data_IF_800860826736
#
_entry.id   IF_800860826736
#
_cell.length_a   1.000
_cell.length_b   1.000
_cell.length_c   1.000
_cell.angle_alpha   90.00
_cell.angle_beta   90.00
_cell.angle_gamma   90.00
#
_symmetry.space_group_name_H-M   'P 1'
#
loop_
_entity.id
_entity.type
_entity.pdbx_description
1 polymer ?
#
# COMPACT_ATOMS: atom_id res chain seq x y z
N UNK A 1 -20.55 3.59 89.22
CA UNK A 1 -21.07 5.35 88.95
C UNK A 1 -19.72 6.05 89.40
N UNK A 2 -18.58 7.11 88.69
CA UNK A 2 -18.42 7.41 87.27
C UNK A 2 -17.13 6.82 87.21
N UNK A 3 -16.38 7.09 85.99
CA UNK A 3 -16.50 8.01 84.82
C UNK A 3 -15.80 7.25 83.67
N UNK A 4 -16.08 7.87 82.16
CA UNK A 4 -15.37 7.51 80.98
C UNK A 4 -14.42 7.89 80.71
N UNK A 5 -13.34 7.41 79.49
CA UNK A 5 -12.74 8.29 78.58
C UNK A 5 -11.75 9.04 78.71
N UNK A 6 -10.55 9.00 77.30
CA UNK A 6 -10.19 7.87 76.34
C UNK A 6 -8.72 7.59 75.88
N UNK A 7 -8.47 6.88 74.82
CA UNK A 7 -7.49 7.35 73.88
C UNK A 7 -6.23 7.19 74.12
N UNK A 8 -5.36 6.21 73.58
CA UNK A 8 -4.93 6.57 72.19
C UNK A 8 -4.95 5.08 71.17
N UNK A 9 -5.58 5.03 70.19
CA UNK A 9 -4.97 4.21 69.26
C UNK A 9 -3.72 4.80 68.31
N UNK A 10 -2.86 4.20 68.36
CA UNK A 10 -1.22 4.26 67.38
C UNK A 10 -1.79 3.13 66.24
N UNK A 11 -2.32 3.23 65.15
CA UNK A 11 -2.38 2.24 64.16
C UNK A 11 -1.05 2.51 63.30
N UNK A 12 -0.26 1.73 63.33
CA UNK A 12 0.89 1.23 62.57
C UNK A 12 1.12 1.30 61.31
N UNK A 13 1.12 2.01 60.41
CA UNK A 13 0.73 1.88 59.02
C UNK A 13 2.41 0.93 58.16
N UNK A 14 2.78 -0.43 58.28
CA UNK A 14 3.62 -0.60 57.88
C UNK A 14 3.41 -0.55 55.76
N UNK A 15 4.50 0.31 55.35
CA UNK A 15 4.67 0.45 54.15
C UNK A 15 4.89 -0.38 53.40
N UNK A 16 4.42 -1.51 52.40
CA UNK A 16 4.91 -2.44 51.66
C UNK A 16 5.84 -1.62 50.46
N UNK A 17 6.80 -1.22 49.81
CA UNK A 17 7.67 -0.96 48.94
C UNK A 17 7.61 -2.42 48.15
N UNK A 18 6.59 -2.39 46.45
CA UNK A 18 6.72 -2.89 45.43
C UNK A 18 8.31 -3.30 45.27
N UNK A 19 8.97 -4.31 45.19
CA UNK A 19 10.13 -4.87 44.67
C UNK A 19 9.50 -4.82 43.24
N UNK A 20 10.62 -3.86 42.35
CA UNK A 20 10.46 -3.93 40.78
C UNK A 20 11.37 -5.30 40.62
N UNK A 21 10.72 -6.42 40.24
CA UNK A 21 11.88 -7.49 40.07
C UNK A 21 12.05 -6.64 38.19
N UNK A 22 13.55 -6.84 38.16
CA UNK A 22 14.15 -6.37 37.05
C UNK A 22 13.76 -7.72 35.98
N UNK A 23 13.14 -7.29 34.74
CA UNK A 23 12.95 -7.83 33.70
C UNK A 23 14.29 -9.05 33.22
N UNK A 24 14.15 -10.44 33.37
CA UNK A 24 15.17 -10.92 32.93
C UNK A 24 15.57 -10.68 31.10
N UNK A 25 16.91 -10.14 31.03
CA UNK A 25 17.51 -10.12 29.86
C UNK A 25 17.40 -11.11 29.39
N UNK A 26 16.40 -11.09 27.98
CA UNK A 26 16.60 -12.09 26.88
C UNK A 26 18.41 -12.23 26.52
N UNK A 27 18.85 -13.60 26.73
CA UNK A 27 19.85 -14.44 26.25
C UNK A 27 20.37 -13.67 24.68
N UNK A 28 21.17 -13.66 24.26
CA UNK A 28 21.26 -13.13 23.00
C UNK A 28 21.12 -14.17 21.92
N UNK A 29 19.58 -14.41 21.48
CA UNK A 29 19.31 -16.04 20.29
C UNK A 29 20.53 -15.91 19.63
N UNK A 30 20.87 -17.50 19.18
CA UNK A 30 22.03 -17.89 18.48
C UNK A 30 21.61 -17.70 17.63
N UNK A 31 22.67 -16.84 16.72
CA UNK A 31 22.51 -16.61 15.26
C UNK A 31 21.56 -17.76 14.28
N UNK A 32 20.97 -17.21 13.57
CA UNK A 32 19.89 -18.03 12.63
C UNK A 32 20.95 -18.86 11.38
N UNK A 33 20.71 -20.12 11.48
CA UNK A 33 21.50 -21.57 10.55
C UNK A 33 21.33 -20.97 9.36
N UNK A 34 20.50 -20.64 8.98
CA UNK A 34 19.73 -20.40 7.63
C UNK A 34 19.34 -19.00 7.26
N UNK A 35 19.54 -18.31 6.45
CA UNK A 35 18.35 -16.91 6.09
C UNK A 35 17.98 -17.23 4.74
N UNK A 36 16.68 -17.26 4.68
CA UNK A 36 15.71 -16.76 3.20
C UNK A 36 15.57 -15.77 3.14
N UNK A 37 15.79 -15.29 1.79
CA UNK A 37 15.56 -14.24 1.06
C UNK A 37 14.60 -14.61 0.27
N UNK A 38 13.33 -13.53 -0.15
CA UNK A 38 12.38 -13.39 -0.91
C UNK A 38 13.05 -12.75 -1.76
N UNK A 39 12.87 -13.42 -3.27
CA UNK A 39 13.73 -12.21 -4.47
C UNK A 39 12.82 -11.64 -5.34
N UNK A 40 11.60 -12.15 -5.74
CA UNK A 40 10.99 -11.91 -6.52
C UNK A 40 9.50 -12.46 -6.17
N UNK A 41 8.49 -11.90 -6.71
CA UNK A 41 7.04 -12.12 -6.94
C UNK A 41 6.23 -11.71 -8.14
N UNK A 42 5.96 -12.83 -8.68
CA UNK A 42 5.06 -12.37 -9.91
C UNK A 42 3.69 -13.14 -9.91
N UNK A 43 2.38 -12.26 -10.48
CA UNK A 43 2.57 -10.70 -10.46
C UNK A 43 2.57 -10.41 -8.64
N UNK A 44 3.32 -9.39 -8.44
CA UNK A 44 3.17 -8.45 -7.26
C UNK A 44 1.66 -7.70 -6.77
N UNK A 45 1.03 -7.68 -7.42
CA UNK A 45 -0.60 -7.13 -7.39
C UNK A 45 -1.11 -8.16 -8.14
N UNK A 46 -2.44 -8.73 -8.06
CA UNK A 46 -3.00 -10.19 -8.58
C UNK A 46 -4.65 -8.72 -8.94
N UNK A 47 -4.86 -9.00 -10.37
CA UNK A 47 -6.08 -8.45 -10.77
C UNK A 47 -6.55 -9.75 -11.74
N UNK A 48 -8.19 -9.01 -12.37
CA UNK A 48 -8.96 -10.11 -13.00
C UNK A 48 -7.77 -10.08 -14.45
N UNK A 49 -7.36 -8.88 -14.80
CA UNK A 49 -6.28 -9.37 -15.91
C UNK A 49 -4.64 -10.00 -16.14
N UNK A 50 -4.27 -10.33 -14.39
CA UNK A 50 -3.36 -10.73 -14.36
C UNK A 50 -2.93 -12.48 -14.66
N UNK A 51 -1.85 -13.21 -14.93
CA UNK A 51 -1.31 -14.46 -14.93
C UNK A 51 -2.28 -15.32 -13.75
N UNK A 52 -3.39 -16.15 -14.00
CA UNK A 52 -3.80 -16.88 -12.72
C UNK A 52 -2.86 -17.95 -11.66
N UNK A 53 -1.47 -17.40 -12.36
CA UNK A 53 -0.52 -18.03 -11.35
C UNK A 53 0.22 -17.16 -10.61
N UNK A 54 0.73 -17.31 -8.97
CA UNK A 54 1.59 -16.38 -8.88
C UNK A 54 3.33 -17.82 -8.91
N UNK A 55 4.17 -16.33 -8.77
CA UNK A 55 5.47 -16.71 -8.97
C UNK A 55 6.45 -16.74 -8.14
N UNK A 56 7.01 -17.45 -7.36
CA UNK A 56 7.25 -16.75 -6.05
C UNK A 56 9.11 -17.46 -6.25
N UNK A 57 9.77 -16.86 -6.13
CA UNK A 57 11.44 -16.72 -6.24
C UNK A 57 12.01 -16.38 -5.21
N UNK A 58 13.10 -17.35 -4.25
CA UNK A 58 13.50 -17.35 -2.93
C UNK A 58 15.54 -17.53 -3.44
N UNK A 59 15.42 -17.28 -2.20
CA UNK A 59 17.53 -17.62 -2.34
C UNK A 59 17.36 -17.41 -0.55
N UNK A 60 18.03 -19.31 -0.35
CA UNK A 60 18.34 -19.49 1.25
C UNK A 60 19.69 -19.69 1.10
N UNK A 61 20.63 -18.97 2.18
CA UNK A 61 21.84 -18.62 2.69
C UNK A 61 22.34 -19.61 3.74
N UNK A 62 23.01 -20.62 3.72
CA UNK A 62 23.74 -20.97 5.10
C UNK A 62 24.66 -19.67 5.61
N UNK A 63 24.19 -18.97 6.83
CA UNK A 63 24.66 -18.14 7.37
C UNK A 63 25.14 -18.57 8.61
N UNK A 64 24.80 -19.56 9.09
CA UNK A 64 25.44 -20.55 10.29
C UNK A 64 26.60 -21.01 10.37
N UNK A 65 27.22 -22.06 11.34
CA UNK A 65 28.34 -22.41 11.66
C UNK A 65 28.82 -23.43 11.18
N UNK A 66 27.86 -24.75 10.56
CA UNK A 66 28.00 -26.46 9.96
C UNK A 66 26.65 -25.81 9.23
N UNK A 67 27.23 -26.86 8.41
CA UNK A 67 26.59 -27.50 6.88
C UNK A 67 25.30 -27.83 7.66
N UNK A 68 24.29 -27.86 6.50
CA UNK A 68 22.63 -27.95 6.66
C UNK A 68 22.58 -28.90 5.39
N UNK A 69 21.46 -30.09 5.64
CA UNK A 69 21.75 -31.35 4.89
C UNK A 69 19.91 -31.42 4.28
N UNK A 70 19.35 -31.93 3.65
CA UNK A 70 18.10 -32.27 3.43
C UNK A 70 17.16 -30.40 3.02
N UNK A 71 17.84 -29.61 2.53
CA UNK A 71 17.38 -28.55 2.62
C UNK A 71 15.78 -28.58 2.03
N UNK A 72 14.65 -28.07 2.68
CA UNK A 72 13.36 -28.45 1.70
C UNK A 72 12.28 -26.96 2.08
N UNK A 73 11.80 -26.07 1.39
CA UNK A 73 11.08 -25.54 1.07
C UNK A 73 9.52 -25.20 1.05
N UNK A 74 8.87 -24.83 1.29
CA UNK A 74 7.23 -25.20 1.28
C UNK A 74 6.65 -23.40 1.10
N UNK A 75 5.54 -23.58 0.38
CA UNK A 75 4.94 -22.14 0.34
C UNK A 75 3.58 -22.30 1.44
N UNK A 76 3.40 -21.43 2.03
CA UNK A 76 2.38 -21.56 2.99
C UNK A 76 1.55 -20.12 2.51
N UNK A 77 0.19 -20.11 2.93
CA UNK A 77 -0.79 -19.52 2.60
C UNK A 77 -1.93 -18.91 4.28
N UNK A 78 -2.26 -17.98 4.41
CA UNK A 78 -3.01 -17.76 5.47
C UNK A 78 -4.45 -16.56 4.91
N UNK A 79 -5.93 -16.69 5.34
CA UNK A 79 -6.86 -16.59 5.19
C UNK A 79 -6.38 -14.56 5.07
N UNK A 80 -6.98 -14.14 4.68
CA UNK A 80 -6.95 -12.66 3.99
C UNK A 80 -7.54 -11.58 5.19
N UNK A 81 -6.33 -10.48 5.25
CA UNK A 81 -6.77 -9.59 6.14
C UNK A 81 -7.51 -8.88 6.58
N UNK A 82 -8.43 -8.20 7.10
CA UNK A 82 -9.10 -7.64 7.58
C UNK A 82 -9.55 -6.56 8.65
N UNK A 83 -7.99 -6.15 8.79
CA UNK A 83 -7.62 -5.02 9.54
C UNK A 83 -6.31 -5.17 9.21
N UNK A 84 -6.09 -3.61 9.36
CA UNK A 84 -4.39 -3.15 10.01
C UNK A 84 -3.51 -3.40 10.75
N UNK A 85 -4.14 -3.66 12.50
CA UNK A 85 -3.77 -4.48 13.16
C UNK A 85 -3.07 -5.97 12.84
N UNK A 86 -4.17 -6.83 12.19
CA UNK A 86 -3.88 -7.69 11.97
C UNK A 86 -2.67 -7.83 10.90
N UNK A 87 -2.34 -6.71 10.18
CA UNK A 87 -1.13 -6.75 8.97
C UNK A 87 0.22 -6.97 9.52
N UNK A 88 -0.25 -5.63 10.61
CA UNK A 88 1.47 -5.56 11.31
C UNK A 88 1.66 -6.88 12.31
N UNK A 89 0.43 -7.78 13.05
CA UNK A 89 0.90 -8.74 13.64
C UNK A 89 0.81 -10.17 12.69
N UNK A 90 0.28 -10.18 11.42
CA UNK A 90 1.03 -11.31 10.24
C UNK A 90 2.47 -11.12 10.25
N UNK A 91 3.17 -10.06 9.88
CA UNK A 91 4.20 -9.90 9.76
C UNK A 91 5.36 -9.83 11.09
N UNK A 92 4.86 -10.15 12.19
CA UNK A 92 5.55 -10.27 13.17
C UNK A 92 5.71 -10.93 14.09
N UNK A 93 4.02 -11.61 14.06
CA UNK A 93 4.08 -12.97 15.16
C UNK A 93 3.10 -13.93 14.34
N UNK A 94 3.40 -15.32 14.18
CA UNK A 94 2.84 -16.10 13.50
C UNK A 94 1.60 -16.57 13.48
N UNK A 95 0.43 -16.84 12.64
CA UNK A 95 -1.07 -17.22 12.82
C UNK A 95 -1.11 -18.26 11.80
N UNK A 96 -2.37 -18.68 11.60
CA UNK A 96 -2.37 -19.99 11.16
C UNK A 96 -2.44 -19.91 9.60
N UNK A 97 -1.19 -20.29 9.10
CA UNK A 97 -0.58 -20.47 7.90
C UNK A 97 -0.87 -22.03 7.70
N UNK A 98 -1.23 -22.32 6.27
CA UNK A 98 -1.46 -23.96 5.81
C UNK A 98 -1.06 -24.01 4.54
N UNK A 99 -0.40 -25.35 4.03
CA UNK A 99 0.77 -25.80 3.29
C UNK A 99 0.07 -25.42 2.26
N UNK A 100 0.85 -24.86 1.33
CA UNK A 100 0.54 -24.87 -0.63
C UNK A 100 1.36 -26.44 -0.70
N UNK A 101 0.23 -27.58 -0.79
CA UNK A 101 1.14 -28.86 -1.75
C UNK A 101 1.55 -29.31 -0.62
N UNK A 102 3.04 -29.87 -1.13
CA UNK A 102 3.93 -30.21 -0.57
C UNK A 102 5.36 -29.67 -0.26
N UNK A 103 6.41 -30.12 0.63
CA UNK A 103 7.47 -29.47 0.32
C UNK A 103 8.24 -29.68 -0.90
N UNK A 104 9.01 -29.03 -1.56
CA UNK A 104 9.55 -29.39 -2.55
C UNK A 104 11.73 -29.09 -2.14
N UNK A 105 12.41 -30.26 -2.58
CA UNK A 105 13.67 -30.18 -2.42
C UNK A 105 14.73 -29.20 -2.90
N UNK A 106 14.97 -28.07 -2.16
CA UNK A 106 16.10 -26.76 -2.76
C UNK A 106 17.86 -27.47 -2.74
N UNK A 107 17.86 -27.95 -2.17
CA UNK A 107 19.58 -28.93 -2.26
C UNK A 107 19.87 -29.77 -1.33
N UNK A 108 20.54 -31.19 -1.73
CA UNK A 108 20.45 -31.56 -1.36
C UNK A 108 21.73 -31.11 0.55
N UNK A 109 22.78 -30.50 0.53
CA UNK A 109 23.19 -29.75 1.41
C UNK A 109 24.00 -28.53 1.09
N UNK A 110 23.63 -27.28 1.60
CA UNK A 110 24.40 -26.21 1.58
C UNK A 110 25.47 -26.29 2.86
N UNK A 111 26.85 -26.15 2.40
CA UNK A 111 27.86 -25.93 3.32
C UNK A 111 27.53 -23.92 3.82
N UNK A 112 28.78 -23.78 4.60
CA UNK A 112 28.67 -22.43 5.15
C UNK A 112 28.78 -21.64 4.18
N UNK A 113 28.14 -20.55 4.26
CA UNK A 113 28.12 -19.44 3.23
C UNK A 113 27.90 -19.67 1.54
N UNK A 114 27.22 -20.85 1.44
CA UNK A 114 26.44 -20.99 0.42
C UNK A 114 25.46 -20.68 -0.02
N UNK A 115 25.08 -20.27 -1.03
CA UNK A 115 23.35 -20.19 -1.33
C UNK A 115 22.53 -21.29 -2.50
N UNK A 116 21.60 -21.20 -2.20
CA UNK A 116 20.52 -22.08 -3.34
C UNK A 116 19.46 -20.77 -3.33
N UNK A 117 19.08 -21.10 -4.72
CA UNK A 117 17.68 -20.45 -5.21
C UNK A 117 17.06 -21.15 -5.47
N UNK A 118 16.06 -21.22 -5.38
CA UNK A 118 14.77 -22.01 -5.64
C UNK A 118 13.26 -21.14 -6.14
N UNK A 119 12.29 -21.82 -6.30
CA UNK A 119 10.71 -21.06 -6.97
C UNK A 119 10.02 -21.88 -6.53
N UNK A 120 8.40 -21.41 -6.05
CA UNK A 120 7.17 -22.05 -6.07
C UNK A 120 6.26 -21.16 -7.80
N UNK A 121 5.79 -21.91 -8.39
CA UNK A 121 4.78 -21.83 -9.56
C UNK A 121 3.45 -21.89 -8.96
N UNK A 122 2.32 -21.36 -8.40
CA UNK A 122 0.99 -22.17 -7.74
C UNK A 122 -0.34 -21.13 -8.26
N UNK A 123 -0.83 -21.99 -8.37
CA UNK A 123 -2.46 -21.36 -9.01
C UNK A 123 -2.82 -20.57 -7.76
N UNK A 124 -3.38 -19.28 -7.89
CA UNK A 124 -3.94 -18.26 -7.32
C UNK A 124 -5.43 -18.87 -6.84
N UNK A 125 -6.24 -19.38 -7.57
CA UNK A 125 -7.41 -20.93 -7.11
C UNK A 125 -7.07 -21.72 -8.38
N UNK A 126 -7.86 -22.90 -7.67
CA UNK A 126 -8.45 -24.32 -9.13
C UNK A 126 -8.71 -25.07 -7.55
N UNK A 127 -9.85 -26.19 -8.46
CA UNK A 127 -10.47 -26.72 -8.09
C UNK A 127 -10.01 -28.12 -8.24
N UNK A 128 -8.76 -28.21 -8.89
CA UNK A 128 -8.45 -29.70 -9.52
C UNK A 128 -6.90 -29.81 -9.19
N UNK A 129 -5.93 -28.54 -8.14
CA UNK A 129 -4.62 -29.05 -7.45
C UNK A 129 -4.38 -28.31 -6.34
N UNK A 130 -3.55 -28.18 -5.82
CA UNK A 130 -3.39 -27.63 -4.58
C UNK A 130 -2.97 -26.06 -5.72
N UNK A 131 -3.58 -24.91 -4.92
CA UNK A 131 -3.75 -23.25 -4.88
C UNK A 131 -3.64 -22.53 -3.57
N UNK A 132 -3.87 -21.43 -3.64
CA UNK A 132 -3.79 -20.48 -3.05
C UNK A 132 -5.00 -20.48 -2.25
N UNK A 133 -5.88 -21.50 -2.88
CA UNK A 133 -7.51 -21.03 -2.39
C UNK A 133 -7.90 -19.50 -2.07
N UNK A 134 -7.43 -18.24 -2.95
CA UNK A 134 -8.08 -17.19 -2.93
C UNK A 134 -9.44 -17.02 -4.21
N UNK A 135 -10.26 -17.12 -3.64
CA UNK A 135 -11.46 -16.62 -4.18
C UNK A 135 -12.36 -14.98 -3.92
N UNK A 136 -11.67 -14.31 -3.33
CA UNK A 136 -11.97 -13.31 -3.27
C UNK A 136 -10.95 -12.09 -2.97
N UNK A 137 -11.04 -11.12 -3.80
CA UNK A 137 -10.57 -9.57 -3.83
C UNK A 137 -10.10 -9.30 -2.35
N UNK A 138 -9.08 -9.00 -1.90
CA UNK A 138 -8.22 -9.00 -0.06
C UNK A 138 -6.25 -9.21 -0.32
N UNK A 139 -6.60 -8.70 0.77
CA UNK A 139 -4.59 -8.77 1.03
C UNK A 139 -4.28 -10.46 1.74
N UNK A 140 -3.59 -10.93 1.42
CA UNK A 140 -3.17 -12.35 1.91
C UNK A 140 -1.66 -12.48 2.15
N UNK A 141 -1.53 -12.99 3.48
CA UNK A 141 -0.24 -12.89 4.11
C UNK A 141 0.30 -14.41 3.41
N UNK A 142 1.57 -14.61 2.82
CA UNK A 142 1.86 -15.78 2.42
C UNK A 142 3.54 -15.84 3.12
N UNK A 143 3.31 -17.19 2.94
CA UNK A 143 4.77 -17.78 4.21
C UNK A 143 5.62 -18.72 3.35
N UNK A 144 7.22 -18.68 3.00
CA UNK A 144 8.37 -19.75 2.66
C UNK A 144 8.46 -20.19 4.11
N UNK A 145 8.12 -21.65 3.99
CA UNK A 145 9.07 -22.30 5.15
C UNK A 145 10.43 -22.97 4.64
N UNK A 146 11.41 -22.87 5.15
CA UNK A 146 12.40 -23.69 4.77
C UNK A 146 13.01 -24.53 6.02
N UNK A 147 13.09 -26.17 5.59
CA UNK A 147 13.43 -27.01 6.65
C UNK A 147 14.53 -27.61 6.26
N UNK A 148 15.35 -27.52 6.92
CA UNK A 148 16.38 -28.70 6.73
C UNK A 148 17.25 -29.53 7.95
N UNK A 149 18.24 -30.14 7.53
CA UNK A 149 18.86 -31.08 8.92
C UNK A 149 20.61 -30.68 8.91
N UNK A 150 20.56 -29.84 10.21
CA UNK A 150 22.15 -29.19 10.39
C UNK A 150 22.74 -30.22 10.75
N UNK A 151 24.16 -30.42 10.76
CA UNK A 151 25.28 -31.41 10.90
C UNK A 151 25.25 -31.30 12.89
N UNK A 152 24.84 -33.24 12.88
CA UNK A 152 24.30 -33.21 14.16
C UNK A 152 23.32 -32.97 15.12
N UNK A 153 22.15 -32.60 13.93
CA UNK A 153 21.22 -31.75 14.23
C UNK A 153 19.87 -32.95 13.62
N UNK A 154 18.51 -33.20 14.09
CA UNK A 154 17.41 -33.21 13.49
C UNK A 154 16.99 -33.03 12.62
N UNK A 155 15.94 -33.30 11.78
CA UNK A 155 14.98 -32.00 10.72
C UNK A 155 14.38 -30.93 11.71
N UNK A 156 14.64 -29.66 11.33
CA UNK A 156 13.52 -28.50 11.76
C UNK A 156 13.26 -27.53 10.78
N UNK A 157 12.48 -26.52 11.33
CA UNK A 157 12.16 -25.34 10.26
C UNK A 157 13.29 -24.38 11.01
N UNK A 158 13.99 -23.88 10.01
CA UNK A 158 15.25 -23.22 10.37
C UNK A 158 15.43 -21.72 10.15
N UNK A 159 14.37 -21.35 8.74
CA UNK A 159 14.13 -19.89 8.90
C UNK A 159 12.85 -19.89 8.06
N UNK A 160 12.07 -18.81 7.95
CA UNK A 160 10.86 -18.53 7.60
C UNK A 160 10.62 -16.83 7.01
N UNK A 161 10.20 -16.76 5.49
CA UNK A 161 10.39 -15.75 4.80
C UNK A 161 8.78 -15.08 5.03
N UNK A 162 7.95 -14.21 5.25
CA UNK A 162 6.96 -13.19 5.15
C UNK A 162 6.46 -12.19 4.41
N UNK A 163 5.49 -12.25 3.22
CA UNK A 163 5.14 -11.39 2.48
C UNK A 163 3.81 -11.09 2.47
N UNK A 164 3.05 -10.20 1.58
CA UNK A 164 1.70 -9.95 1.12
C UNK A 164 1.49 -10.13 -0.49
N UNK A 165 0.20 -10.52 -0.46
CA UNK A 165 0.01 -10.97 -1.71
C UNK A 165 -1.42 -9.84 -1.77
N UNK A 166 -1.17 -8.65 -2.55
CA UNK A 166 -2.21 -7.65 -3.00
C UNK A 166 -3.27 -8.22 -3.99
N UNK A 167 -4.70 -8.86 -3.88
CA UNK A 167 -5.69 -9.15 -4.81
C UNK A 167 -6.82 -8.48 -4.52
N UNK A 168 -6.43 -7.41 -6.25
CA UNK A 168 -7.89 -6.54 -6.26
C UNK A 168 -8.69 -6.61 -6.99
N UNK A 169 -8.26 -8.21 -7.48
CA UNK A 169 -9.86 -8.84 -8.67
C UNK A 169 -8.98 -10.42 -8.18
N UNK A 170 -9.71 -11.29 -8.96
CA UNK A 170 -9.26 -12.65 -8.90
C UNK A 170 -9.24 -13.00 -10.11
N UNK A 171 -8.70 -13.37 -11.06
CA UNK A 171 -8.37 -13.95 -12.19
C UNK A 171 -8.98 -15.28 -12.64
N UNK A 172 -9.16 -16.14 -13.67
CA UNK A 172 -9.90 -17.05 -13.63
C UNK A 172 -9.31 -18.31 -13.34
N UNK A 173 -9.77 -19.28 -13.21
CA UNK A 173 -9.25 -20.56 -12.71
C UNK A 173 -8.30 -20.93 -13.98
N UNK A 174 -7.27 -21.45 -13.93
CA UNK A 174 -6.45 -21.60 -15.00
C UNK A 174 -6.87 -22.91 -15.60
N UNK A 175 -7.83 -24.01 -14.74
CA UNK A 175 -8.28 -24.96 -15.05
C UNK A 175 -9.90 -25.48 -16.04
N UNK A 176 -10.34 -23.78 -15.51
CA UNK A 176 -11.75 -23.94 -16.08
C UNK A 176 -11.63 -24.26 -17.20
N UNK A 177 -12.49 -24.87 -17.64
CA UNK A 177 -13.12 -25.60 -19.47
C UNK A 177 -13.62 -24.76 -20.44
N UNK A 178 -14.92 -24.11 -19.67
CA UNK A 178 -15.31 -23.23 -20.30
C UNK A 178 -14.82 -21.67 -19.83
N UNK A 179 -14.90 -20.77 -20.82
CA UNK A 179 -13.84 -19.67 -20.69
C UNK A 179 -15.46 -19.01 -20.89
N UNK A 180 -15.53 -17.66 -19.98
CA UNK A 180 -16.72 -16.97 -19.90
C UNK A 180 -16.84 -15.47 -19.49
N UNK A 181 -15.80 -14.82 -20.11
CA UNK A 181 -15.01 -13.41 -19.44
C UNK A 181 -15.84 -12.78 -18.06
N UNK A 182 -17.33 -13.02 -18.18
CA UNK A 182 -17.88 -11.96 -17.23
C UNK A 182 -17.78 -12.74 -15.92
N UNK A 183 -18.15 -13.93 -16.13
CA UNK A 183 -18.10 -14.76 -14.62
C UNK A 183 -16.95 -15.94 -14.25
N UNK A 184 -16.13 -15.90 -14.91
CA UNK A 184 -14.83 -16.36 -14.52
C UNK A 184 -13.99 -16.02 -13.70
N UNK A 185 -14.41 -14.80 -13.08
CA UNK A 185 -13.26 -13.61 -12.89
C UNK A 185 -13.92 -13.02 -11.68
N UNK A 186 -13.53 -12.95 -10.69
CA UNK A 186 -14.19 -11.77 -9.52
C UNK A 186 -13.11 -10.53 -9.57
N UNK A 187 -14.11 -9.11 -9.53
CA UNK A 187 -13.88 -8.14 -9.84
C UNK A 187 -13.75 -7.39 -8.54
N UNK A 188 -13.44 -6.46 -8.16
CA UNK A 188 -12.94 -5.33 -6.98
C UNK A 188 -14.14 -4.93 -6.37
N UNK A 189 -14.40 -5.15 -5.26
CA UNK A 189 -15.80 -4.26 -4.78
C UNK A 189 -15.90 -3.14 -4.70
N UNK A 190 -15.82 -2.13 -5.94
CA UNK A 190 -16.03 -0.73 -5.84
C UNK A 190 -16.91 0.02 -5.10
N UNK A 191 -17.97 -0.60 -4.76
CA UNK A 191 -18.91 -0.21 -4.30
C UNK A 191 -18.77 0.97 -2.89
N UNK A 192 -17.73 0.49 -2.55
CA UNK A 192 -17.42 1.18 -0.94
C UNK A 192 -15.75 1.37 -1.24
N UNK A 193 -15.22 2.60 -2.29
CA UNK A 193 -14.10 2.95 -2.63
C UNK A 193 -13.35 3.74 -0.84
N UNK A 194 -12.35 3.68 -1.19
CA UNK A 194 -11.31 4.32 0.00
C UNK A 194 -11.86 6.00 0.04
N UNK A 195 -12.25 6.71 0.86
CA UNK A 195 -12.77 7.62 0.69
C UNK A 195 -11.86 9.11 0.86
N UNK A 196 -11.68 9.24 -0.61
CA UNK A 196 -9.82 10.19 -0.74
C UNK A 196 -10.84 11.54 -1.24
N UNK A 197 -10.33 13.00 -0.75
CA UNK A 197 -10.65 14.23 -1.38
C UNK A 197 -9.32 14.85 -2.30
N UNK A 198 -9.92 14.63 -3.08
CA UNK A 198 -9.01 15.59 -4.53
C UNK A 198 -9.31 16.97 -4.67
N UNK A 199 -7.89 18.03 -4.23
CA UNK A 199 -8.30 19.34 -4.43
C UNK A 199 -8.05 19.55 -5.96
N UNK A 200 -8.52 20.11 -6.64
CA UNK A 200 -8.21 20.33 -8.11
C UNK A 200 -8.14 21.64 -8.29
N UNK A 201 -7.13 22.39 -8.62
CA UNK A 201 -6.88 23.71 -8.24
C UNK A 201 -6.93 24.44 -9.85
N UNK A 202 -7.68 25.50 -10.10
CA UNK A 202 -8.41 26.31 -10.90
C UNK A 202 -7.44 27.44 -11.04
N UNK A 203 -5.91 27.83 -10.93
CA UNK A 203 -4.99 28.43 -10.26
C UNK A 203 -4.14 29.54 -11.81
N UNK A 204 -4.01 30.67 -11.48
CA UNK A 204 -2.85 30.98 -12.79
C UNK A 204 -2.07 32.10 -11.73
N UNK A 205 -1.26 32.49 -12.06
CA UNK A 205 -0.17 33.75 -11.99
C UNK A 205 -0.81 34.74 -12.00
N UNK A 206 -0.93 35.91 -11.12
CA UNK A 206 -1.37 37.17 -11.37
C UNK A 206 -0.85 37.85 -13.02
N UNK A 207 -1.17 38.08 -13.39
CA UNK A 207 -0.75 38.66 -14.92
C UNK A 207 -0.93 40.29 -15.14
N UNK A 208 -1.70 40.87 -14.15
CA UNK A 208 -1.83 42.21 -14.21
C UNK A 208 -0.07 43.08 -13.87
N UNK A 209 -0.29 43.93 -15.06
CA UNK A 209 0.65 44.55 -15.28
C UNK A 209 0.65 46.54 -14.05
N UNK A 210 1.20 46.65 -13.31
CA UNK A 210 1.42 47.83 -12.52
C UNK A 210 0.21 49.50 -13.99
N UNK A 211 -0.22 50.15 -12.95
CA UNK A 211 -1.08 50.46 -13.51
C UNK A 211 -0.24 51.89 -14.15
N UNK A 212 -0.53 52.68 -15.20
CA UNK A 212 -0.31 54.30 -15.34
C UNK A 212 -1.09 55.06 -14.58
N UNK A 213 -0.86 56.16 -14.78
CA UNK A 213 -1.88 57.29 -13.97
C UNK A 213 -2.77 57.72 -15.35
N UNK A 214 -3.69 57.80 -15.42
CA UNK A 214 -4.81 58.23 -16.33
C UNK A 214 -5.62 57.76 -16.62
N UNK A 215 -5.62 56.44 -16.32
CA UNK A 215 -7.07 55.29 -16.03
C UNK A 215 -6.28 54.20 -15.78
N UNK A 216 -7.38 53.39 -15.28
CA UNK A 216 -7.14 51.36 -15.29
C UNK A 216 -7.83 50.60 -16.12
N UNK A 217 -8.84 51.23 -16.94
CA UNK A 217 -9.30 50.75 -18.40
C UNK A 217 -8.62 51.02 -19.69
N UNK A 218 -8.45 50.11 -20.80
CA UNK A 218 -8.60 48.56 -20.37
C UNK A 218 -7.38 48.07 -19.45
N UNK A 219 -7.44 47.00 -18.78
CA UNK A 219 -7.03 46.11 -18.08
C UNK A 219 -5.45 46.03 -18.87
N UNK A 220 -4.64 46.01 -17.79
CA UNK A 220 -2.90 45.59 -18.56
C UNK A 220 -2.57 44.56 -17.90
N UNK A 221 -1.93 43.74 -18.72
CA UNK A 221 -1.06 42.28 -18.42
C UNK A 221 0.03 42.75 -19.14
N UNK A 222 0.71 41.83 -18.26
CA UNK A 222 2.59 41.88 -18.26
C UNK A 222 2.76 40.43 -19.50
N UNK A 223 1.93 39.96 -19.74
CA UNK A 223 2.12 38.65 -21.24
C UNK A 223 0.40 38.19 -21.48
N UNK A 224 0.43 37.49 -22.30
CA UNK A 224 -0.62 36.92 -22.91
C UNK A 224 -1.18 35.75 -22.78
N UNK A 225 -0.12 34.44 -21.86
CA UNK A 225 -0.11 33.18 -21.36
C UNK A 225 -1.37 33.07 -20.90
N UNK A 226 -2.33 33.87 -20.05
CA UNK A 226 -3.66 33.63 -19.53
C UNK A 226 -4.78 33.76 -20.53
N UNK A 227 -4.28 34.02 -21.37
CA UNK A 227 -5.40 34.03 -22.56
C UNK A 227 -5.33 32.88 -23.72
N UNK A 228 -3.81 32.21 -24.04
CA UNK A 228 -3.47 31.32 -24.25
C UNK A 228 -4.08 29.89 -22.68
N UNK A 229 -3.66 30.41 -21.98
CA UNK A 229 -4.15 29.32 -20.87
C UNK A 229 -5.29 28.86 -21.08
N UNK A 230 -6.95 29.84 -21.71
CA UNK A 230 -7.91 29.80 -20.97
C UNK A 230 -8.17 29.51 -22.77
N UNK A 231 -7.49 29.35 -23.73
CA UNK A 231 -8.20 29.46 -25.16
C UNK A 231 -8.22 27.52 -25.23
N UNK A 232 -9.17 27.21 -26.57
CA UNK A 232 -9.27 25.96 -26.23
C UNK A 232 -8.23 25.26 -26.47
N UNK A 233 -8.01 24.12 -25.49
CA UNK A 233 -6.81 23.07 -25.50
C UNK A 233 -6.09 23.65 -24.74
N UNK A 234 -5.95 25.24 -24.25
CA UNK A 234 -4.93 25.51 -22.92
C UNK A 234 -5.12 24.78 -21.78
N UNK A 235 -4.55 25.31 -20.82
CA UNK A 235 -4.53 24.42 -19.59
C UNK A 235 -5.10 24.69 -18.64
N UNK A 236 -6.31 25.93 -18.52
CA UNK A 236 -7.16 25.95 -17.67
C UNK A 236 -8.51 25.61 -18.21
N UNK A 237 -8.39 25.55 -19.78
CA UNK A 237 -9.59 25.22 -20.61
C UNK A 237 -9.37 23.17 -20.18
N UNK A 238 -8.07 23.30 -20.44
CA UNK A 238 -8.23 21.31 -20.25
C UNK A 238 -8.31 20.83 -18.56
N UNK A 239 -7.83 21.82 -17.80
CA UNK A 239 -8.58 21.34 -16.17
C UNK A 239 -9.56 21.64 -15.95
N UNK A 240 -10.32 22.56 -16.44
CA UNK A 240 -12.08 22.72 -16.19
C UNK A 240 -12.80 21.60 -16.87
N UNK A 241 -12.22 21.38 -18.41
CA UNK A 241 -12.96 20.24 -18.98
C UNK A 241 -12.87 19.16 -18.27
N UNK A 242 -11.73 18.40 -18.58
CA UNK A 242 -11.47 17.15 -16.80
C UNK A 242 -12.02 17.13 -15.80
N UNK A 243 -12.81 18.07 -14.82
CA UNK A 243 -13.46 17.95 -14.31
C UNK A 243 -15.09 18.18 -14.52
N UNK A 244 -15.58 18.42 -15.72
CA UNK A 244 -16.52 18.69 -15.97
C UNK A 244 -17.16 17.29 -16.59
N UNK A 245 -16.14 16.93 -17.50
CA UNK A 245 -16.13 15.26 -17.98
C UNK A 245 -16.60 14.07 -16.52
N UNK A 246 -15.10 14.55 -15.63
CA UNK A 246 -15.33 13.31 -14.48
C UNK A 246 -16.97 14.03 -13.23
N UNK A 247 -17.51 14.43 -13.81
CA UNK A 247 -18.97 15.23 -12.88
C UNK A 247 -19.69 14.74 -14.01
N UNK A 248 -20.14 14.78 -14.85
CA UNK A 248 -20.83 14.51 -15.94
C UNK A 248 -22.05 13.26 -16.00
N UNK A 249 -23.07 12.76 -16.54
CA UNK A 249 -23.60 11.70 -16.61
C UNK A 249 -22.97 10.78 -17.48
N UNK A 250 -22.22 11.35 -18.54
CA UNK A 250 -21.79 10.59 -19.42
C UNK A 250 -20.21 10.11 -18.85
N UNK A 251 -19.82 10.40 -17.37
CA UNK A 251 -18.18 9.39 -16.88
C UNK A 251 -18.29 8.31 -17.28
N UNK A 252 -17.00 7.85 -16.98
CA UNK A 252 -16.56 6.25 -17.41
C UNK A 252 -17.64 5.47 -15.99
N UNK A 253 -17.54 6.44 -15.00
CA UNK A 253 -18.51 5.56 -13.58
C UNK A 253 -19.26 6.82 -12.95
N UNK A 254 -20.16 6.93 -13.28
CA UNK A 254 -21.31 8.16 -12.67
C UNK A 254 -21.01 7.66 -11.30
N UNK A 255 -21.21 6.80 -11.04
CA UNK A 255 -21.88 6.07 -9.96
C UNK A 255 -20.63 5.81 -9.03
N UNK A 256 -19.51 6.61 -9.08
CA UNK A 256 -18.19 5.93 -8.19
C UNK A 256 -18.39 7.50 -7.28
N UNK A 257 -18.95 8.11 -7.39
CA UNK A 257 -19.11 9.49 -6.86
C UNK A 257 -17.70 10.43 -6.26
N UNK A 258 -17.66 10.76 -7.53
CA UNK A 258 -16.69 11.69 -7.87
C UNK A 258 -16.81 13.15 -7.60
N UNK A 259 -18.08 13.49 -8.41
CA UNK A 259 -18.65 14.79 -7.68
C UNK A 259 -18.65 14.82 -6.44
N UNK A 260 -18.60 14.09 -5.56
CA UNK A 260 -18.20 14.08 -3.80
C UNK A 260 -16.77 14.11 -3.41
N UNK A 261 -16.37 13.81 -4.32
CA UNK A 261 -14.21 13.44 -3.96
C UNK A 261 -13.84 14.52 -4.53
N UNK A 262 -14.37 15.30 -5.28
CA UNK A 262 -13.51 16.27 -5.97
C UNK A 262 -14.06 17.79 -5.42
N UNK A 263 -12.79 18.62 -5.03
CA UNK A 263 -13.13 19.87 -4.49
C UNK A 263 -12.41 20.90 -5.21
N UNK A 264 -13.08 21.99 -5.99
CA UNK A 264 -12.83 22.61 -6.61
C UNK A 264 -12.23 23.62 -5.85
N UNK A 265 -10.79 24.56 -6.45
CA UNK A 265 -9.89 25.15 -5.54
C UNK A 265 -9.85 26.53 -6.81
N UNK A 266 -10.76 27.05 -6.37
CA UNK A 266 -10.56 28.67 -7.44
C UNK A 266 -9.95 29.91 -7.06
N UNK A 267 -8.59 30.31 -8.00
CA UNK A 267 -8.02 31.41 -7.17
C UNK A 267 -8.88 32.62 -7.53
N UNK A 268 -8.99 33.43 -6.31
CA UNK A 268 -10.21 34.81 -6.36
C UNK A 268 -9.60 35.76 -7.77
N UNK A 269 -8.02 35.91 -7.60
CA UNK A 269 -7.04 36.35 -8.36
C UNK A 269 -6.94 35.92 -9.52
N UNK A 270 -7.44 35.27 -10.24
CA UNK A 270 -7.57 34.36 -11.65
C UNK A 270 -9.19 35.05 -11.99
N UNK A 271 -9.90 34.88 -11.08
CA UNK A 271 -11.43 35.39 -11.49
C UNK A 271 -11.43 37.08 -11.56
N UNK A 272 -10.96 37.91 -10.87
CA UNK A 272 -10.52 39.20 -11.14
C UNK A 272 -9.83 39.20 -12.18
N UNK A 273 -8.84 38.83 -12.84
CA UNK A 273 -8.78 38.93 -13.92
C UNK A 273 -9.32 38.80 -14.77
N UNK A 274 -9.55 37.40 -15.33
CA UNK A 274 -10.30 36.89 -16.31
C UNK A 274 -11.73 37.73 -16.83
N UNK A 275 -12.14 38.13 -15.54
CA UNK A 275 -13.13 39.10 -15.71
C UNK A 275 -12.97 40.67 -16.33
N UNK A 276 -11.94 40.81 -15.79
CA UNK A 276 -11.44 42.04 -16.40
C UNK A 276 -11.13 41.64 -17.73
N UNK A 277 -10.59 40.54 -18.29
CA UNK A 277 -9.97 40.46 -19.69
C UNK A 277 -11.28 40.24 -20.74
N UNK A 278 -12.45 40.35 -20.15
CA UNK A 278 -13.90 40.46 -20.64
C UNK A 278 -14.40 41.55 -20.99
N UNK A 279 -14.03 42.63 -20.51
CA UNK A 279 -14.26 43.82 -21.72
C UNK A 279 -13.04 44.50 -22.23
N UNK A 280 -12.16 43.57 -22.63
CA UNK A 280 -10.89 44.03 -23.41
C UNK A 280 -9.67 44.38 -22.34
N UNK A 281 -8.67 44.06 -22.65
CA UNK A 281 -7.64 43.66 -22.52
C UNK A 281 -6.08 44.51 -23.42
N UNK A 282 -4.96 44.88 -22.98
CA UNK A 282 -4.06 44.97 -23.64
C UNK A 282 -2.85 44.68 -23.34
N UNK A 283 -1.57 44.09 -23.65
CA UNK A 283 -0.69 43.61 -23.11
C UNK A 283 0.64 44.47 -22.75
N UNK A 284 1.30 44.47 -22.17
CA UNK A 284 2.20 45.49 -21.83
C UNK A 284 3.76 45.00 -23.25
N UNK A 285 3.74 46.34 -23.88
CA UNK A 285 5.17 46.21 -24.76
C UNK A 285 6.55 46.42 -24.41
N UNK A 286 6.46 45.61 -23.59
CA UNK A 286 7.94 45.91 -22.96
C UNK A 286 8.92 44.59 -22.76
N UNK A 287 10.07 44.16 -22.54
CA UNK A 287 10.56 43.14 -22.85
C UNK A 287 10.86 42.49 -21.37
N UNK A 288 10.74 43.23 -20.35
CA UNK A 288 10.63 42.99 -19.17
C UNK A 288 9.61 42.87 -18.33
N UNK A 289 8.18 43.48 -19.13
CA UNK A 289 6.62 43.59 -18.63
C UNK A 289 6.88 44.78 -17.51
N UNK A 290 7.38 45.55 -17.55
CA UNK A 290 7.52 46.85 -16.67
C UNK A 290 7.53 47.82 -17.92
N UNK A 291 6.15 48.61 -18.12
CA UNK A 291 6.20 49.97 -19.03
C UNK A 291 6.86 50.79 -18.02
N UNK A 292 7.85 51.53 -18.59
CA UNK A 292 8.50 53.12 -18.02
C UNK A 292 7.47 53.92 -17.38
#
# INVERSE_FOLDING_TARGET
MPQRLPRVLAALALLALPLIQPSAGADPEPPPLLTVRLDSITPDVVTTSSDPTVTVTATVTNTGDRPVRDVLARLEHGPALTSSSSLRTSLAVGGGFEGVGEFIGVTSQLDRGQAAGFQFSVPIRSAGQPSLGIEEPGVYPLLINVNGTPENGEVASLDQARFLLPVTGVPRDPQATEVNPLTDVVAPDTTRPVAVTMLWPLADKPRLAPGVPGGTTPVRLMNDDLAVSLGGGGRLDTLLAAAEFAMSPGALDPAAGIDRALCLAVDPDLLVTVNAMTAGYVVADAPDGLGT
#
